data_IF_709493463056
#
_entry.id   IF_709493463056
#
_cell.length_a   1.000
_cell.length_b   1.000
_cell.length_c   1.000
_cell.angle_alpha   90.00
_cell.angle_beta   90.00
_cell.angle_gamma   90.00
#
_symmetry.space_group_name_H-M   'P 1'
#
loop_
_entity.id
_entity.type
_entity.pdbx_description
1 polymer ?
2 water ?
#
# COMPACT_ATOMS: atom_id res chain seq x y z
N UNK A 3 28.05 1.56 2.75
CA UNK A 3 27.89 2.73 1.90
C UNK A 3 26.62 3.50 2.20
N UNK A 4 26.76 4.83 2.43
CA UNK A 4 25.63 5.74 2.69
C UNK A 4 24.93 6.18 1.40
N UNK A 5 23.87 5.49 1.01
CA UNK A 5 23.13 5.82 -0.20
C UNK A 5 22.06 6.86 0.11
N UNK A 6 21.99 7.89 -0.72
CA UNK A 6 20.99 8.94 -0.57
C UNK A 6 20.39 9.32 -1.92
N UNK A 7 19.23 9.96 -1.88
CA UNK A 7 18.69 10.60 -3.08
C UNK A 7 17.96 11.88 -2.69
N UNK A 8 17.43 12.60 -3.68
CA UNK A 8 16.90 13.95 -3.44
C UNK A 8 15.39 14.00 -3.27
N UNK A 9 14.74 12.83 -3.20
CA UNK A 9 13.30 12.77 -2.97
C UNK A 9 12.85 13.48 -1.71
N UNK A 10 11.77 14.26 -1.84
CA UNK A 10 11.19 14.95 -0.70
C UNK A 10 9.88 14.29 -0.33
N UNK A 11 9.33 14.69 0.81
CA UNK A 11 8.02 14.26 1.22
C UNK A 11 7.03 15.38 0.91
N UNK A 12 5.78 15.02 0.74
CA UNK A 12 4.75 16.03 0.68
C UNK A 12 4.77 16.82 1.99
N UNK A 13 4.53 18.12 1.90
CA UNK A 13 4.55 19.02 3.05
C UNK A 13 5.87 19.74 3.21
N UNK A 14 6.89 19.29 2.48
CA UNK A 14 8.20 19.91 2.57
C UNK A 14 8.08 21.35 2.07
N UNK A 15 8.76 22.27 2.74
CA UNK A 15 8.61 23.70 2.46
C UNK A 15 9.10 24.17 1.11
N UNK A 16 10.11 23.52 0.54
CA UNK A 16 10.67 24.04 -0.72
C UNK A 16 10.16 23.36 -2.00
N UNK A 17 8.98 22.74 -1.90
CA UNK A 17 8.27 22.25 -3.07
C UNK A 17 7.88 23.47 -3.86
N UNK A 18 8.04 23.41 -5.19
CA UNK A 18 7.77 24.58 -6.00
C UNK A 18 6.48 24.44 -6.80
N UNK A 19 5.49 25.23 -6.40
CA UNK A 19 4.16 25.10 -6.98
C UNK A 19 4.09 25.36 -8.49
N UNK A 20 4.92 26.28 -8.98
CA UNK A 20 4.95 26.63 -10.39
C UNK A 20 5.26 25.44 -11.29
N UNK A 21 6.28 24.66 -10.89
CA UNK A 21 6.84 23.60 -11.71
C UNK A 21 6.03 22.31 -11.68
N UNK A 22 5.05 22.23 -10.79
CA UNK A 22 4.32 20.98 -10.59
C UNK A 22 2.84 21.12 -10.93
N UNK A 23 2.14 20.00 -11.04
CA UNK A 23 0.74 19.98 -11.46
C UNK A 23 -0.21 20.34 -10.33
N UNK A 24 -1.46 20.62 -10.68
CA UNK A 24 -2.51 20.85 -9.69
C UNK A 24 -2.71 19.64 -8.80
N UNK A 25 -2.55 18.44 -9.37
CA UNK A 25 -2.73 17.22 -8.62
C UNK A 25 -1.71 17.07 -7.49
N UNK A 26 -0.45 17.41 -7.79
CA UNK A 26 0.62 17.37 -6.81
C UNK A 26 0.48 18.48 -5.78
N UNK A 27 0.20 19.70 -6.26
CA UNK A 27 -0.06 20.83 -5.36
C UNK A 27 -1.11 20.49 -4.31
N UNK A 28 -2.17 19.81 -4.75
CA UNK A 28 -3.27 19.41 -3.86
C UNK A 28 -2.81 18.45 -2.77
N UNK A 29 -1.89 17.56 -3.11
CA UNK A 29 -1.32 16.67 -2.11
C UNK A 29 -0.37 17.41 -1.19
N UNK A 30 0.43 18.30 -1.76
CA UNK A 30 1.44 19.02 -1.01
C UNK A 30 0.85 19.78 0.18
N UNK A 31 -0.37 20.29 0.03
CA UNK A 31 -0.97 21.18 1.05
C UNK A 31 -1.92 20.48 2.02
N UNK A 32 -2.17 19.19 1.81
CA UNK A 32 -3.03 18.42 2.71
C UNK A 32 -2.27 17.68 3.82
N UNK A 33 -2.67 17.91 5.07
CA UNK A 33 -2.06 17.24 6.21
C UNK A 33 -2.10 15.71 6.02
N UNK A 34 -3.13 15.21 5.34
CA UNK A 34 -3.28 13.78 5.09
C UNK A 34 -2.09 13.15 4.36
N UNK A 35 -1.45 13.93 3.48
CA UNK A 35 -0.34 13.43 2.71
C UNK A 35 1.00 13.76 3.34
N UNK A 36 0.96 14.54 4.41
CA UNK A 36 2.21 15.06 4.96
C UNK A 36 3.15 13.94 5.36
N UNK A 37 4.37 13.96 4.83
CA UNK A 37 5.34 12.94 5.18
C UNK A 37 5.36 11.74 4.24
N UNK A 38 4.39 11.62 3.36
CA UNK A 38 4.47 10.57 2.34
C UNK A 38 5.48 11.00 1.29
N UNK A 39 6.14 10.03 0.67
CA UNK A 39 7.16 10.30 -0.33
C UNK A 39 6.55 11.03 -1.51
N UNK A 40 7.23 12.06 -1.97
CA UNK A 40 6.79 12.74 -3.18
C UNK A 40 7.55 12.17 -4.38
N UNK A 41 6.95 11.20 -5.05
CA UNK A 41 7.64 10.52 -6.14
C UNK A 41 7.57 11.30 -7.45
N UNK A 42 6.61 12.21 -7.55
CA UNK A 42 6.32 12.83 -8.84
C UNK A 42 6.74 14.30 -8.96
N UNK A 43 7.76 14.70 -8.20
CA UNK A 43 8.22 16.10 -8.21
C UNK A 43 9.03 16.44 -9.47
N UNK A 44 8.67 17.56 -10.09
CA UNK A 44 9.25 17.98 -11.37
C UNK A 44 10.09 19.24 -11.25
N UNK A 45 10.92 19.50 -12.26
CA UNK A 45 11.66 20.76 -12.29
C UNK A 45 11.05 21.75 -13.28
N UNK A 46 11.77 22.81 -13.62
CA UNK A 46 11.26 23.78 -14.58
C UNK A 46 10.90 23.11 -15.91
N UNK A 47 11.65 22.06 -16.27
CA UNK A 47 11.52 21.39 -17.56
C UNK A 47 10.33 20.43 -17.63
N UNK A 48 9.60 20.31 -16.53
CA UNK A 48 8.53 19.32 -16.41
C UNK A 48 9.12 17.92 -16.53
N UNK A 49 10.40 17.78 -16.21
CA UNK A 49 10.97 16.45 -16.00
C UNK A 49 11.13 16.17 -14.51
N UNK A 50 11.22 14.89 -14.14
CA UNK A 50 11.35 14.47 -12.76
C UNK A 50 12.70 14.87 -12.16
N UNK A 51 12.67 15.51 -10.98
CA UNK A 51 13.90 15.86 -10.28
C UNK A 51 14.76 14.62 -10.02
N UNK A 52 14.12 13.54 -9.61
CA UNK A 52 14.83 12.30 -9.35
C UNK A 52 14.42 11.27 -10.39
N UNK A 53 15.38 10.88 -11.22
CA UNK A 53 15.14 9.99 -12.34
C UNK A 53 14.81 8.56 -11.89
N UNK A 54 14.11 7.84 -12.75
CA UNK A 54 13.80 6.44 -12.49
C UNK A 54 15.01 5.60 -12.04
N UNK A 55 16.14 5.72 -12.74
CA UNK A 55 17.30 4.85 -12.47
C UNK A 55 18.17 5.36 -11.33
N UNK A 56 17.52 5.71 -10.23
CA UNK A 56 18.18 6.21 -9.04
C UNK A 56 17.96 5.16 -7.97
N UNK A 57 18.99 4.94 -7.14
CA UNK A 57 18.88 4.03 -6.00
C UNK A 57 17.75 4.48 -5.08
N UNK A 58 16.85 3.56 -4.75
CA UNK A 58 15.88 3.81 -3.69
C UNK A 58 16.55 3.52 -2.35
N UNK A 59 16.17 4.25 -1.31
CA UNK A 59 16.74 4.02 0.02
C UNK A 59 15.72 3.43 0.98
N UNK A 60 16.20 2.88 2.08
CA UNK A 60 15.30 2.39 3.12
C UNK A 60 14.49 3.55 3.69
N UNK A 61 15.10 4.74 3.81
CA UNK A 61 14.33 5.90 4.19
C UNK A 61 13.14 6.15 3.27
N UNK A 62 13.31 5.90 1.97
CA UNK A 62 12.22 6.04 1.02
C UNK A 62 11.09 5.06 1.34
N UNK A 63 11.43 3.80 1.64
CA UNK A 63 10.41 2.79 1.94
C UNK A 63 9.57 3.22 3.12
N UNK A 64 10.20 3.95 4.05
CA UNK A 64 9.54 4.34 5.29
C UNK A 64 8.53 5.45 5.03
N UNK A 65 8.55 6.00 3.82
CA UNK A 65 7.62 7.08 3.49
C UNK A 65 6.60 6.67 2.43
N UNK A 66 6.57 5.40 2.11
CA UNK A 66 5.56 4.87 1.19
C UNK A 66 4.21 4.70 1.86
N UNK A 67 3.15 4.88 1.11
CA UNK A 67 1.84 4.72 1.67
C UNK A 67 0.75 5.23 0.77
N UNK A 68 -0.49 5.04 1.21
CA UNK A 68 -1.63 5.60 0.52
C UNK A 68 -2.54 6.23 1.55
N UNK A 69 -3.44 7.08 1.10
CA UNK A 69 -4.32 7.80 2.02
C UNK A 69 -5.69 7.13 2.13
N UNK A 70 -6.13 6.95 3.37
CA UNK A 70 -7.41 6.35 3.65
C UNK A 70 -8.34 7.39 4.26
N UNK A 71 -9.52 7.54 3.67
CA UNK A 71 -10.44 8.59 4.10
C UNK A 71 -11.85 8.07 4.30
N UNK A 72 -12.59 8.70 5.21
CA UNK A 72 -14.00 8.41 5.41
C UNK A 72 -14.73 9.73 5.44
N UNK A 73 -15.91 9.75 4.86
CA UNK A 73 -16.73 10.94 4.81
C UNK A 73 -18.18 10.55 5.07
N UNK A 74 -18.77 11.09 6.13
CA UNK A 74 -20.17 10.79 6.39
C UNK A 74 -21.06 11.92 5.90
N UNK A 75 -21.96 11.57 4.98
CA UNK A 75 -22.87 12.53 4.40
C UNK A 75 -22.18 13.80 3.91
N UNK A 76 -22.51 14.91 4.55
CA UNK A 76 -22.07 16.22 4.09
C UNK A 76 -20.75 16.66 4.74
N UNK A 77 -20.43 16.09 5.89
CA UNK A 77 -19.23 16.48 6.64
C UNK A 77 -17.95 16.27 5.84
N UNK A 78 -16.88 16.92 6.26
CA UNK A 78 -15.60 16.83 5.54
C UNK A 78 -14.83 15.55 5.83
N UNK A 79 -14.02 15.13 4.86
CA UNK A 79 -13.24 13.90 4.96
C UNK A 79 -12.30 13.87 6.15
N UNK A 80 -12.30 12.76 6.88
CA UNK A 80 -11.29 12.52 7.89
C UNK A 80 -10.30 11.56 7.24
N UNK A 81 -9.01 11.83 7.38
CA UNK A 81 -8.01 11.09 6.61
C UNK A 81 -6.92 10.54 7.50
N UNK A 82 -6.35 9.41 7.08
CA UNK A 82 -5.17 8.85 7.74
C UNK A 82 -4.27 8.28 6.65
N UNK A 83 -3.01 8.02 7.01
CA UNK A 83 -2.07 7.40 6.10
C UNK A 83 -1.91 5.95 6.41
N UNK A 84 -2.05 5.12 5.38
CA UNK A 84 -1.74 3.73 5.51
C UNK A 84 -0.34 3.51 4.99
N UNK A 85 0.60 3.30 5.91
CA UNK A 85 1.98 3.10 5.54
C UNK A 85 2.32 1.64 5.57
N UNK A 86 3.56 1.28 5.24
CA UNK A 86 3.89 -0.12 5.25
C UNK A 86 3.64 -0.69 6.63
N UNK A 87 3.02 -1.86 6.66
CA UNK A 87 2.79 -2.62 7.90
C UNK A 87 1.74 -2.00 8.82
N UNK A 88 1.01 -1.03 8.29
CA UNK A 88 -0.17 -0.55 8.98
C UNK A 88 -1.33 -1.54 8.79
N UNK A 89 -2.40 -1.34 9.55
CA UNK A 89 -3.56 -2.22 9.50
C UNK A 89 -4.82 -1.40 9.28
N UNK A 90 -5.65 -1.87 8.36
CA UNK A 90 -6.95 -1.27 8.11
C UNK A 90 -8.01 -2.28 8.47
N UNK A 91 -8.84 -1.91 9.43
CA UNK A 91 -9.91 -2.75 9.93
C UNK A 91 -11.21 -2.17 9.47
N UNK A 92 -11.99 -2.99 8.77
CA UNK A 92 -13.35 -2.64 8.40
C UNK A 92 -14.26 -3.36 9.38
N UNK A 93 -15.02 -2.60 10.16
CA UNK A 93 -15.82 -3.17 11.23
C UNK A 93 -17.27 -2.88 11.00
N UNK A 94 -18.10 -3.90 11.17
CA UNK A 94 -19.53 -3.71 11.08
C UNK A 94 -20.15 -3.82 12.46
N UNK A 95 -20.89 -2.79 12.84
CA UNK A 95 -21.78 -2.92 14.00
C UNK A 95 -23.06 -2.14 13.75
N UNK A 96 -23.91 -2.05 14.76
CA UNK A 96 -25.11 -1.26 14.65
C UNK A 96 -25.96 -1.59 13.43
N UNK A 97 -26.09 -2.88 13.13
CA UNK A 97 -26.99 -3.31 12.07
C UNK A 97 -26.30 -3.58 10.74
N UNK A 98 -24.98 -3.43 10.70
CA UNK A 98 -24.21 -3.72 9.48
C UNK A 98 -23.25 -4.87 9.74
N UNK A 99 -23.21 -5.81 8.81
CA UNK A 99 -22.34 -6.98 8.89
C UNK A 99 -21.17 -6.84 7.92
N UNK A 100 -19.96 -7.14 8.39
CA UNK A 100 -18.77 -7.06 7.54
C UNK A 100 -18.00 -8.35 7.70
N UNK A 101 -17.73 -9.00 6.58
CA UNK A 101 -17.05 -10.29 6.58
C UNK A 101 -15.97 -10.25 5.51
N UNK A 102 -15.00 -11.17 5.60
CA UNK A 102 -13.92 -11.23 4.62
C UNK A 102 -13.50 -12.64 4.28
N UNK A 103 -12.90 -12.77 3.10
CA UNK A 103 -12.36 -14.02 2.59
C UNK A 103 -11.05 -13.66 1.93
N UNK A 104 -10.13 -14.61 1.83
CA UNK A 104 -8.87 -14.43 1.12
C UNK A 104 -8.50 -15.68 0.33
N UNK A 105 -7.93 -15.48 -0.86
CA UNK A 105 -7.50 -16.59 -1.71
C UNK A 105 -6.53 -16.09 -2.78
N UNK A 106 -5.28 -16.54 -2.72
CA UNK A 106 -4.29 -16.23 -3.75
C UNK A 106 -4.16 -14.72 -4.03
N UNK A 107 -3.84 -13.95 -2.99
CA UNK A 107 -3.64 -12.52 -3.15
C UNK A 107 -4.91 -11.79 -3.53
N UNK A 108 -6.03 -12.49 -3.50
CA UNK A 108 -7.32 -11.87 -3.79
C UNK A 108 -8.18 -11.81 -2.52
N UNK A 109 -8.39 -10.59 -2.02
CA UNK A 109 -9.04 -10.40 -0.73
C UNK A 109 -10.40 -9.76 -0.96
N UNK A 110 -11.41 -10.23 -0.23
CA UNK A 110 -12.77 -9.70 -0.41
C UNK A 110 -13.38 -9.24 0.90
N UNK A 111 -13.83 -7.99 0.94
CA UNK A 111 -14.63 -7.51 2.04
C UNK A 111 -16.07 -7.38 1.60
N UNK A 112 -16.98 -7.98 2.36
CA UNK A 112 -18.36 -8.05 1.97
C UNK A 112 -19.24 -7.37 3.00
N UNK A 113 -20.19 -6.57 2.51
CA UNK A 113 -21.04 -5.77 3.38
C UNK A 113 -22.48 -6.19 3.24
N UNK A 114 -23.14 -6.42 4.36
CA UNK A 114 -24.52 -6.87 4.36
C UNK A 114 -25.25 -6.32 5.58
N UNK A 115 -26.56 -6.53 5.65
CA UNK A 115 -27.34 -6.05 6.78
C UNK A 115 -27.28 -7.01 7.97
N UNK B 3 26.09 6.98 -9.37
CA UNK B 3 25.78 6.80 -10.78
C UNK B 3 24.40 6.24 -11.02
N UNK B 4 24.18 5.64 -12.20
CA UNK B 4 22.91 5.01 -12.55
C UNK B 4 22.76 3.66 -11.86
N UNK B 5 21.59 3.38 -11.32
CA UNK B 5 21.31 2.08 -10.76
C UNK B 5 20.10 1.52 -11.48
N UNK B 6 20.23 0.30 -12.02
CA UNK B 6 19.13 -0.31 -12.76
C UNK B 6 18.94 -1.78 -12.39
N UNK B 7 17.77 -2.30 -12.70
CA UNK B 7 17.52 -3.73 -12.58
C UNK B 7 16.58 -4.15 -13.69
N UNK B 8 16.32 -5.45 -13.80
CA UNK B 8 15.56 -5.97 -14.94
C UNK B 8 14.09 -6.23 -14.65
N UNK B 9 13.56 -5.65 -13.58
CA UNK B 9 12.14 -5.85 -13.27
C UNK B 9 11.26 -5.29 -14.37
N UNK B 10 10.23 -6.03 -14.73
CA UNK B 10 9.31 -5.52 -15.74
C UNK B 10 7.99 -5.18 -15.05
N UNK B 11 7.12 -4.46 -15.76
CA UNK B 11 5.76 -4.21 -15.28
C UNK B 11 4.81 -5.19 -15.96
N UNK B 12 3.69 -5.50 -15.33
CA UNK B 12 2.66 -6.30 -16.00
C UNK B 12 2.20 -5.55 -17.25
N UNK B 13 2.07 -6.28 -18.35
CA UNK B 13 1.65 -5.64 -19.58
C UNK B 13 2.81 -5.40 -20.54
N UNK B 14 4.04 -5.55 -20.06
CA UNK B 14 5.23 -5.39 -20.90
C UNK B 14 5.38 -6.59 -21.85
N UNK B 15 6.11 -6.40 -22.94
CA UNK B 15 6.42 -7.49 -23.88
C UNK B 15 7.42 -8.48 -23.28
N UNK B 16 7.53 -9.67 -23.90
CA UNK B 16 8.50 -10.69 -23.50
C UNK B 16 8.28 -11.31 -22.12
N UNK B 17 7.04 -11.31 -21.65
CA UNK B 17 6.72 -12.01 -20.41
C UNK B 17 6.98 -13.49 -20.68
N UNK B 18 7.65 -14.15 -19.76
CA UNK B 18 8.01 -15.56 -19.92
C UNK B 18 7.12 -16.44 -19.04
N UNK B 19 6.16 -17.12 -19.65
CA UNK B 19 5.21 -17.94 -18.90
C UNK B 19 5.85 -18.98 -18.01
N UNK B 20 6.83 -19.71 -18.53
CA UNK B 20 7.47 -20.77 -17.76
C UNK B 20 8.34 -20.19 -16.64
N UNK B 21 8.57 -18.89 -16.69
CA UNK B 21 9.39 -18.24 -15.68
C UNK B 21 8.57 -17.60 -14.53
N UNK B 22 7.25 -17.71 -14.60
CA UNK B 22 6.36 -17.08 -13.63
C UNK B 22 5.27 -18.04 -13.16
N UNK B 23 4.52 -17.61 -12.16
CA UNK B 23 3.39 -18.39 -11.64
C UNK B 23 2.14 -18.15 -12.49
N UNK B 24 1.15 -19.01 -12.33
CA UNK B 24 -0.14 -18.82 -12.98
C UNK B 24 -0.83 -17.53 -12.50
N UNK B 25 -0.67 -17.19 -11.22
CA UNK B 25 -1.22 -15.93 -10.72
C UNK B 25 -0.67 -14.73 -11.48
N UNK B 26 0.63 -14.69 -11.68
CA UNK B 26 1.23 -13.57 -12.39
C UNK B 26 0.85 -13.59 -13.87
N UNK B 27 0.74 -14.78 -14.44
CA UNK B 27 0.29 -14.90 -15.84
C UNK B 27 -1.09 -14.27 -16.01
N UNK B 28 -1.95 -14.43 -15.01
CA UNK B 28 -3.29 -13.85 -15.10
C UNK B 28 -3.25 -12.34 -14.95
N UNK B 29 -2.33 -11.85 -14.12
CA UNK B 29 -2.17 -10.42 -13.96
C UNK B 29 -1.58 -9.77 -15.22
N UNK B 30 -0.60 -10.44 -15.81
CA UNK B 30 0.01 -9.97 -17.06
C UNK B 30 -1.04 -9.56 -18.09
N UNK B 31 -2.12 -10.33 -18.25
CA UNK B 31 -3.04 -10.01 -19.32
C UNK B 31 -4.23 -9.13 -18.92
N UNK B 32 -4.30 -8.74 -17.64
CA UNK B 32 -5.40 -7.88 -17.19
C UNK B 32 -5.02 -6.41 -17.18
N UNK B 33 -5.89 -5.59 -17.77
CA UNK B 33 -5.69 -4.14 -17.82
C UNK B 33 -5.47 -3.50 -16.43
N UNK B 34 -6.18 -4.00 -15.42
CA UNK B 34 -6.12 -3.37 -14.10
C UNK B 34 -4.72 -3.44 -13.48
N UNK B 35 -3.93 -4.42 -13.93
CA UNK B 35 -2.59 -4.60 -13.38
C UNK B 35 -1.51 -3.94 -14.24
N UNK B 36 -1.92 -3.39 -15.38
CA UNK B 36 -0.97 -2.83 -16.35
C UNK B 36 -0.09 -1.75 -15.75
N UNK B 37 1.22 -1.96 -15.77
CA UNK B 37 2.13 -0.95 -15.27
C UNK B 37 2.54 -1.17 -13.82
N UNK B 38 1.86 -2.06 -13.12
CA UNK B 38 2.36 -2.49 -11.81
C UNK B 38 3.52 -3.42 -12.00
N UNK B 39 4.49 -3.30 -11.11
CA UNK B 39 5.72 -4.04 -11.15
C UNK B 39 5.49 -5.55 -11.04
N UNK B 40 6.14 -6.33 -11.89
CA UNK B 40 6.14 -7.78 -11.70
C UNK B 40 7.30 -8.23 -10.82
N UNK B 41 7.04 -8.41 -9.54
CA UNK B 41 8.08 -8.73 -8.55
C UNK B 41 8.47 -10.20 -8.49
N UNK B 42 7.68 -11.06 -9.13
CA UNK B 42 7.97 -12.49 -9.15
C UNK B 42 8.32 -13.02 -10.54
N UNK B 43 9.25 -13.95 -10.58
CA UNK B 43 9.71 -14.59 -11.80
C UNK B 43 10.83 -15.54 -11.38
N UNK B 44 10.70 -16.80 -11.80
CA UNK B 44 11.34 -17.89 -11.08
C UNK B 44 12.11 -18.88 -11.97
N UNK B 45 13.43 -18.81 -11.90
CA UNK B 45 14.29 -19.90 -12.36
C UNK B 45 14.72 -20.61 -11.08
N UNK B 46 13.89 -21.56 -10.63
CA UNK B 46 13.82 -21.96 -9.22
C UNK B 46 13.07 -20.83 -8.52
N UNK B 50 14.71 -17.41 -8.76
CA UNK B 50 14.02 -16.14 -8.66
C UNK B 50 14.91 -15.19 -9.45
N UNK B 51 14.46 -14.81 -10.64
CA UNK B 51 15.33 -14.13 -11.61
C UNK B 51 16.00 -12.87 -11.07
N UNK B 52 15.23 -11.86 -10.69
CA UNK B 52 15.83 -10.70 -10.04
C UNK B 52 16.04 -11.10 -8.61
N UNK B 53 17.29 -11.32 -8.21
CA UNK B 53 17.57 -11.85 -6.88
C UNK B 53 17.11 -10.85 -5.83
N UNK B 54 16.88 -11.34 -4.62
CA UNK B 54 16.50 -10.47 -3.52
C UNK B 54 17.54 -9.39 -3.26
N UNK B 55 18.82 -9.74 -3.42
CA UNK B 55 19.90 -8.81 -3.14
C UNK B 55 20.29 -8.01 -4.36
N UNK B 56 19.28 -7.39 -4.96
CA UNK B 56 19.47 -6.49 -6.08
C UNK B 56 18.96 -5.13 -5.64
N UNK B 57 19.63 -4.06 -6.04
CA UNK B 57 19.19 -2.72 -5.68
C UNK B 57 17.82 -2.42 -6.28
N UNK B 58 16.93 -1.88 -5.45
CA UNK B 58 15.67 -1.33 -5.92
C UNK B 58 15.95 0.08 -6.46
N UNK B 59 15.15 0.51 -7.43
CA UNK B 59 15.28 1.86 -7.95
C UNK B 59 14.07 2.71 -7.61
N UNK B 60 14.21 4.02 -7.79
CA UNK B 60 13.10 4.93 -7.58
C UNK B 60 11.99 4.64 -8.63
N UNK B 61 12.39 4.28 -9.85
CA UNK B 61 11.43 3.89 -10.85
C UNK B 61 10.62 2.68 -10.42
N UNK B 62 11.26 1.75 -9.72
CA UNK B 62 10.52 0.62 -9.14
C UNK B 62 9.43 1.15 -8.20
N UNK B 63 9.77 2.10 -7.33
CA UNK B 63 8.79 2.60 -6.35
C UNK B 63 7.59 3.22 -7.05
N UNK B 64 7.83 3.80 -8.22
CA UNK B 64 6.77 4.43 -8.98
C UNK B 64 5.81 3.42 -9.57
N UNK B 65 6.16 2.13 -9.48
CA UNK B 65 5.34 1.05 -10.04
C UNK B 65 4.72 0.14 -8.99
N UNK B 66 4.87 0.47 -7.71
CA UNK B 66 4.27 -0.33 -6.66
C UNK B 66 2.80 0.02 -6.50
N UNK B 67 1.99 -0.95 -6.11
CA UNK B 67 0.60 -0.65 -5.82
C UNK B 67 -0.22 -1.90 -5.59
N UNK B 68 -1.51 -1.70 -5.38
CA UNK B 68 -2.43 -2.83 -5.27
C UNK B 68 -3.68 -2.48 -6.07
N UNK B 69 -4.56 -3.46 -6.25
CA UNK B 69 -5.72 -3.30 -7.10
C UNK B 69 -6.97 -3.23 -6.25
N UNK B 70 -7.76 -2.17 -6.44
CA UNK B 70 -8.98 -1.97 -5.70
C UNK B 70 -10.15 -2.30 -6.62
N UNK B 71 -11.02 -3.19 -6.18
CA UNK B 71 -12.18 -3.56 -6.98
C UNK B 71 -13.47 -3.36 -6.19
N UNK B 72 -14.55 -3.14 -6.93
CA UNK B 72 -15.85 -2.99 -6.31
C UNK B 72 -16.84 -3.85 -7.08
N UNK B 73 -17.66 -4.58 -6.35
CA UNK B 73 -18.71 -5.35 -6.98
C UNK B 73 -20.04 -4.96 -6.35
N UNK B 74 -21.04 -4.80 -7.20
CA UNK B 74 -22.39 -4.51 -6.73
C UNK B 74 -23.37 -5.51 -7.31
N UNK B 75 -23.59 -6.62 -6.60
CA UNK B 75 -24.50 -7.65 -7.05
C UNK B 75 -23.93 -8.51 -8.16
N UNK B 76 -24.69 -8.62 -9.25
CA UNK B 76 -24.25 -9.39 -10.42
C UNK B 76 -23.26 -8.56 -11.24
N UNK B 77 -23.48 -7.25 -11.27
CA UNK B 77 -22.62 -6.35 -12.03
C UNK B 77 -21.15 -6.69 -11.83
N UNK B 78 -20.41 -6.82 -12.93
CA UNK B 78 -19.02 -7.26 -12.88
C UNK B 78 -18.13 -6.30 -12.10
N UNK B 79 -16.98 -6.80 -11.67
CA UNK B 79 -16.04 -6.01 -10.89
C UNK B 79 -15.45 -4.86 -11.70
N UNK B 80 -15.43 -3.68 -11.09
CA UNK B 80 -14.68 -2.58 -11.63
C UNK B 80 -13.39 -2.50 -10.81
N UNK B 81 -12.26 -2.37 -11.50
CA UNK B 81 -10.96 -2.37 -10.83
C UNK B 81 -10.15 -1.12 -11.14
N UNK B 82 -9.37 -0.66 -10.16
CA UNK B 82 -8.50 0.52 -10.33
C UNK B 82 -7.22 0.30 -9.53
N UNK B 83 -6.13 0.96 -9.91
CA UNK B 83 -4.86 0.75 -9.19
C UNK B 83 -4.69 1.74 -8.07
N UNK B 84 -4.25 1.25 -6.92
CA UNK B 84 -3.89 2.14 -5.81
C UNK B 84 -2.38 2.17 -5.70
N UNK B 85 -1.77 3.23 -6.22
CA UNK B 85 -0.34 3.35 -6.21
C UNK B 85 0.10 4.18 -4.99
N UNK B 86 1.39 4.39 -4.84
CA UNK B 86 1.87 5.19 -3.72
C UNK B 86 1.22 6.58 -3.76
N UNK B 87 0.69 7.01 -2.62
CA UNK B 87 0.08 8.33 -2.48
C UNK B 87 -1.17 8.53 -3.34
N UNK B 88 -1.82 7.44 -3.73
CA UNK B 88 -3.19 7.52 -4.20
C UNK B 88 -4.09 7.55 -2.96
N UNK B 89 -5.38 7.79 -3.17
CA UNK B 89 -6.34 7.89 -2.06
C UNK B 89 -7.58 7.01 -2.23
N UNK B 90 -7.97 6.33 -1.16
CA UNK B 90 -9.25 5.64 -1.18
C UNK B 90 -10.17 6.26 -0.13
N UNK B 91 -11.31 6.76 -0.61
CA UNK B 91 -12.29 7.41 0.23
C UNK B 91 -13.49 6.48 0.42
N UNK B 92 -13.83 6.20 1.67
CA UNK B 92 -15.03 5.43 1.99
C UNK B 92 -16.09 6.42 2.44
N UNK B 93 -17.14 6.52 1.64
CA UNK B 93 -18.16 7.53 1.84
C UNK B 93 -19.49 6.88 2.21
N UNK B 94 -20.04 7.29 3.36
CA UNK B 94 -21.31 6.76 3.83
C UNK B 94 -22.47 7.72 3.71
N UNK B 95 -23.45 7.33 2.91
CA UNK B 95 -24.67 8.10 2.73
C UNK B 95 -25.81 7.41 3.45
N UNK B 96 -27.03 7.91 3.27
CA UNK B 96 -28.20 7.33 3.91
C UNK B 96 -28.53 5.91 3.50
N UNK B 97 -28.69 5.03 4.49
CA UNK B 97 -28.53 5.39 5.89
C UNK B 97 -27.37 4.64 6.52
N UNK B 98 -26.24 4.64 5.81
CA UNK B 98 -25.02 3.99 6.26
C UNK B 98 -24.08 5.01 6.90
N UNK B 99 -23.77 4.80 8.18
CA UNK B 99 -22.80 5.63 8.90
C UNK B 99 -21.39 5.07 8.76
N UNK B 100 -20.47 5.88 8.25
CA UNK B 100 -19.07 5.49 8.11
C UNK B 100 -18.15 6.40 8.94
N UNK B 101 -17.58 5.85 10.01
CA UNK B 101 -16.70 6.63 10.88
C UNK B 101 -15.33 5.97 10.95
N UNK B 102 -14.29 6.75 11.28
CA UNK B 102 -12.95 6.17 11.33
C UNK B 102 -12.11 6.65 12.51
N UNK B 103 -11.37 5.72 13.10
CA UNK B 103 -10.41 6.04 14.14
C UNK B 103 -9.05 5.55 13.69
N UNK B 104 -8.01 6.02 14.37
CA UNK B 104 -6.66 5.75 13.96
C UNK B 104 -5.74 5.75 15.18
N UNK B 105 -5.22 4.58 15.53
CA UNK B 105 -4.33 4.48 16.67
C UNK B 105 -3.06 3.69 16.34
N UNK B 106 -1.94 4.39 16.29
CA UNK B 106 -0.66 3.73 16.13
C UNK B 106 -0.59 2.84 14.90
N UNK B 107 -1.00 3.37 13.76
CA UNK B 107 -0.88 2.67 12.49
C UNK B 107 -1.97 1.64 12.29
N UNK B 108 -2.93 1.61 13.20
CA UNK B 108 -4.12 0.78 13.02
C UNK B 108 -5.33 1.66 12.74
N UNK B 109 -5.87 1.54 11.54
CA UNK B 109 -6.96 2.41 11.10
C UNK B 109 -8.27 1.64 11.02
N UNK B 110 -9.28 2.14 11.71
CA UNK B 110 -10.57 1.48 11.71
C UNK B 110 -11.63 2.29 10.97
N UNK B 111 -12.20 1.68 9.93
CA UNK B 111 -13.37 2.25 9.29
C UNK B 111 -14.59 1.47 9.80
N UNK B 112 -15.46 2.14 10.55
CA UNK B 112 -16.68 1.53 11.07
C UNK B 112 -17.88 1.80 10.18
N UNK B 113 -18.72 0.78 10.04
CA UNK B 113 -19.97 0.89 9.29
C UNK B 113 -21.13 0.53 10.22
N UNK B 114 -22.18 1.33 10.17
CA UNK B 114 -23.32 1.17 11.06
C UNK B 114 -24.54 1.85 10.46
N UNK B 115 -25.72 1.50 10.97
CA UNK B 115 -26.95 2.15 10.54
C UNK B 115 -27.17 3.46 11.29
N UNK C 3 22.50 -4.59 -10.03
CA UNK C 3 23.37 -4.18 -8.94
C UNK C 3 23.22 -5.03 -7.68
N UNK C 4 24.27 -5.77 -7.33
CA UNK C 4 24.33 -6.57 -6.09
C UNK C 4 24.33 -5.68 -4.85
N UNK C 5 23.35 -5.88 -3.97
CA UNK C 5 23.15 -4.99 -2.83
C UNK C 5 22.46 -5.74 -1.71
N UNK C 6 22.82 -5.43 -0.47
CA UNK C 6 22.20 -6.07 0.69
C UNK C 6 21.97 -5.08 1.83
N UNK C 7 21.03 -5.43 2.71
CA UNK C 7 20.89 -4.73 3.99
C UNK C 7 20.39 -5.68 5.09
N UNK C 8 20.24 -5.15 6.30
CA UNK C 8 19.98 -6.00 7.46
C UNK C 8 18.50 -6.10 7.82
N UNK C 9 17.63 -5.55 6.99
CA UNK C 9 16.21 -5.59 7.27
C UNK C 9 15.73 -7.04 7.28
N UNK C 10 14.92 -7.35 8.29
CA UNK C 10 14.28 -8.66 8.40
C UNK C 10 12.76 -8.49 8.26
N UNK C 11 12.07 -9.61 8.10
CA UNK C 11 10.63 -9.66 8.08
C UNK C 11 10.07 -9.92 9.48
N UNK C 12 8.85 -9.46 9.74
CA UNK C 12 8.15 -9.94 10.92
C UNK C 12 8.05 -11.46 10.81
N UNK C 13 8.27 -12.15 11.92
CA UNK C 13 8.23 -13.59 11.97
C UNK C 13 9.60 -14.23 11.90
N UNK C 14 10.62 -13.43 11.57
CA UNK C 14 11.98 -13.95 11.46
C UNK C 14 12.66 -14.09 12.83
N UNK C 15 13.68 -14.94 12.90
CA UNK C 15 14.33 -15.22 14.17
C UNK C 15 15.17 -14.05 14.64
N UNK C 16 15.62 -14.13 15.89
CA UNK C 16 16.57 -13.17 16.44
C UNK C 16 16.02 -11.76 16.53
N UNK C 17 14.73 -11.67 16.86
CA UNK C 17 14.10 -10.38 17.09
C UNK C 17 14.31 -9.98 18.55
N UNK C 18 15.05 -8.90 18.80
CA UNK C 18 15.26 -8.46 20.19
C UNK C 18 14.00 -7.85 20.73
N UNK C 19 13.28 -8.64 21.49
CA UNK C 19 11.99 -8.28 21.99
C UNK C 19 12.03 -7.13 22.99
N UNK C 20 13.02 -7.11 23.86
CA UNK C 20 13.03 -6.12 24.93
C UNK C 20 13.49 -4.74 24.47
N UNK C 21 14.17 -4.69 23.32
CA UNK C 21 14.62 -3.43 22.74
C UNK C 21 13.69 -2.86 21.70
N UNK C 22 12.66 -3.61 21.34
CA UNK C 22 11.74 -3.12 20.33
C UNK C 22 10.42 -2.74 20.96
N UNK C 23 9.56 -2.13 20.16
CA UNK C 23 8.36 -1.50 20.66
C UNK C 23 7.32 -2.54 20.96
N UNK C 24 6.27 -2.09 21.64
CA UNK C 24 5.15 -2.97 21.93
C UNK C 24 4.42 -3.39 20.64
N UNK C 25 4.25 -2.44 19.74
CA UNK C 25 3.58 -2.70 18.47
C UNK C 25 4.34 -3.77 17.66
N UNK C 26 5.65 -3.61 17.56
CA UNK C 26 6.46 -4.56 16.81
C UNK C 26 6.27 -5.95 17.37
N UNK C 27 6.23 -6.00 18.69
CA UNK C 27 5.91 -7.22 19.40
C UNK C 27 4.52 -7.63 18.97
N UNK C 28 3.57 -6.72 19.12
CA UNK C 28 2.20 -7.00 18.70
C UNK C 28 2.08 -7.53 17.28
N UNK C 29 3.14 -7.35 16.45
CA UNK C 29 3.17 -7.74 15.02
C UNK C 29 4.02 -8.97 14.67
N UNK C 30 5.09 -9.22 15.41
CA UNK C 30 6.09 -10.24 15.00
C UNK C 30 5.56 -11.69 15.05
N UNK C 31 4.38 -11.88 15.62
CA UNK C 31 3.79 -13.21 15.68
C UNK C 31 2.51 -13.36 14.85
N UNK C 32 1.66 -12.32 14.84
CA UNK C 32 0.41 -12.34 14.06
C UNK C 32 0.73 -12.87 12.68
N UNK C 33 -0.03 -13.87 12.27
CA UNK C 33 0.29 -14.54 11.03
C UNK C 33 0.11 -13.59 9.84
N UNK C 34 -0.80 -12.62 9.97
CA UNK C 34 -1.09 -11.74 8.85
C UNK C 34 0.12 -10.84 8.59
N UNK C 35 0.94 -10.64 9.63
CA UNK C 35 2.13 -9.78 9.52
C UNK C 35 3.38 -10.55 9.07
N UNK C 36 3.32 -11.88 9.13
CA UNK C 36 4.47 -12.73 8.80
C UNK C 36 4.98 -12.58 7.37
N UNK C 37 6.27 -12.31 7.21
CA UNK C 37 6.80 -12.08 5.89
C UNK C 37 6.77 -10.61 5.44
N UNK C 38 6.06 -9.76 6.18
CA UNK C 38 6.10 -8.33 5.90
C UNK C 38 7.38 -7.73 6.46
N UNK C 39 7.92 -6.75 5.75
CA UNK C 39 9.17 -6.13 6.13
C UNK C 39 9.09 -5.50 7.52
N UNK C 40 10.05 -5.81 8.38
CA UNK C 40 10.13 -5.16 9.68
C UNK C 40 11.00 -3.92 9.50
N UNK C 41 10.38 -2.81 9.11
CA UNK C 41 11.14 -1.62 8.69
C UNK C 41 11.89 -0.92 9.81
N UNK C 42 11.29 -0.88 10.99
CA UNK C 42 11.81 -0.06 12.07
C UNK C 42 12.42 -0.83 13.24
N UNK C 43 12.88 -2.05 12.99
CA UNK C 43 13.56 -2.80 14.02
C UNK C 43 14.68 -1.96 14.60
N UNK C 44 14.83 -2.01 15.93
CA UNK C 44 15.89 -1.31 16.64
C UNK C 44 17.05 -2.27 16.94
N UNK C 45 18.23 -1.70 17.12
CA UNK C 45 19.42 -2.46 17.50
C UNK C 45 19.67 -2.34 19.00
N UNK C 46 20.76 -2.92 19.47
CA UNK C 46 21.07 -2.94 20.90
C UNK C 46 21.52 -1.57 21.40
N UNK C 47 21.74 -0.66 20.47
CA UNK C 47 22.11 0.71 20.80
C UNK C 47 20.87 1.61 20.87
N UNK C 48 19.71 1.00 20.66
CA UNK C 48 18.44 1.70 20.71
C UNK C 48 18.30 2.72 19.60
N UNK C 49 18.87 2.35 18.45
CA UNK C 49 18.76 3.09 17.21
C UNK C 49 18.19 2.16 16.14
N UNK C 50 17.72 2.73 15.03
CA UNK C 50 17.21 1.91 13.95
C UNK C 50 18.30 0.95 13.51
N UNK C 51 17.95 -0.31 13.33
CA UNK C 51 18.88 -1.33 12.82
C UNK C 51 19.47 -0.92 11.46
N UNK C 52 18.62 -0.44 10.57
CA UNK C 52 19.03 0.04 9.25
C UNK C 52 18.70 1.52 9.10
N UNK C 53 19.71 2.35 8.87
CA UNK C 53 19.49 3.79 8.77
C UNK C 53 18.79 4.17 7.47
N UNK C 54 18.12 5.32 7.48
CA UNK C 54 17.46 5.87 6.30
C UNK C 54 18.33 5.82 5.03
N UNK C 55 19.59 6.22 5.13
CA UNK C 55 20.45 6.33 3.95
C UNK C 55 21.15 5.03 3.61
N UNK C 56 20.35 4.00 3.39
CA UNK C 56 20.85 2.70 3.00
C UNK C 56 20.09 2.29 1.78
N UNK C 57 20.77 1.66 0.82
CA UNK C 57 20.09 1.17 -0.37
C UNK C 57 19.00 0.16 -0.03
N UNK C 58 17.85 0.31 -0.69
CA UNK C 58 16.77 -0.67 -0.62
C UNK C 58 16.99 -1.78 -1.66
N UNK C 59 16.46 -2.97 -1.39
CA UNK C 59 16.63 -4.10 -2.30
C UNK C 59 15.28 -4.55 -2.85
N UNK C 60 15.34 -5.34 -3.91
CA UNK C 60 14.13 -5.92 -4.50
C UNK C 60 13.50 -6.91 -3.53
N UNK C 61 14.37 -7.60 -2.79
CA UNK C 61 13.93 -8.43 -1.68
C UNK C 61 13.12 -7.64 -0.68
N UNK C 62 13.52 -6.40 -0.39
CA UNK C 62 12.69 -5.54 0.45
C UNK C 62 11.33 -5.25 -0.16
N UNK C 63 11.31 -4.91 -1.45
CA UNK C 63 10.08 -4.56 -2.15
C UNK C 63 9.07 -5.70 -2.09
N UNK C 64 9.58 -6.93 -2.21
CA UNK C 64 8.77 -8.16 -2.10
C UNK C 64 8.14 -8.36 -0.74
N UNK C 65 8.56 -7.58 0.25
CA UNK C 65 8.03 -7.73 1.60
C UNK C 65 7.17 -6.53 2.04
N UNK C 66 6.88 -5.63 1.11
CA UNK C 66 6.10 -4.45 1.43
C UNK C 66 4.63 -4.80 1.40
N UNK C 67 3.85 -4.23 2.31
CA UNK C 67 2.42 -4.41 2.30
C UNK C 67 1.74 -3.85 3.54
N UNK C 68 0.47 -4.20 3.69
CA UNK C 68 -0.33 -3.76 4.83
C UNK C 68 -1.33 -4.86 5.21
N UNK C 69 -1.97 -4.73 6.36
CA UNK C 69 -2.89 -5.76 6.82
C UNK C 69 -4.31 -5.26 6.73
N UNK C 70 -5.15 -6.11 6.14
CA UNK C 70 -6.56 -5.87 5.94
C UNK C 70 -7.33 -6.76 6.90
N UNK C 71 -8.17 -6.15 7.71
CA UNK C 71 -8.92 -6.89 8.72
C UNK C 71 -10.40 -6.59 8.66
N UNK C 72 -11.21 -7.54 9.15
CA UNK C 72 -12.63 -7.33 9.27
C UNK C 72 -13.13 -7.86 10.62
N UNK C 73 -14.22 -7.28 11.08
CA UNK C 73 -14.77 -7.63 12.38
C UNK C 73 -16.27 -7.56 12.25
N UNK C 74 -16.91 -8.70 12.45
CA UNK C 74 -18.36 -8.76 12.44
C UNK C 74 -18.88 -8.67 13.87
N UNK C 75 -19.19 -7.46 14.31
CA UNK C 75 -19.69 -7.25 15.67
C UNK C 75 -18.86 -7.97 16.71
N UNK C 76 -19.47 -8.94 17.37
CA UNK C 76 -18.86 -9.64 18.52
C UNK C 76 -17.67 -10.53 18.16
N UNK C 77 -17.71 -11.14 16.98
CA UNK C 77 -16.70 -12.12 16.59
C UNK C 77 -15.28 -11.54 16.59
N UNK C 78 -14.29 -12.43 16.61
CA UNK C 78 -12.89 -12.03 16.49
C UNK C 78 -12.57 -11.42 15.12
N UNK C 79 -11.49 -10.64 15.06
CA UNK C 79 -11.01 -10.07 13.80
C UNK C 79 -10.49 -11.18 12.88
N UNK C 80 -10.74 -11.01 11.59
CA UNK C 80 -10.11 -11.87 10.60
C UNK C 80 -9.18 -10.94 9.85
N UNK C 81 -7.93 -11.38 9.66
CA UNK C 81 -6.90 -10.50 9.12
C UNK C 81 -6.20 -11.21 8.00
N UNK C 82 -5.75 -10.44 7.01
CA UNK C 82 -4.99 -11.02 5.90
C UNK C 82 -3.99 -10.01 5.41
N UNK C 83 -3.00 -10.51 4.70
CA UNK C 83 -1.85 -9.73 4.28
C UNK C 83 -2.10 -9.20 2.88
N UNK C 84 -1.94 -7.89 2.68
CA UNK C 84 -2.03 -7.30 1.35
C UNK C 84 -0.65 -6.85 0.87
N UNK C 85 -0.09 -7.57 -0.10
CA UNK C 85 1.20 -7.20 -0.66
C UNK C 85 1.07 -6.50 -2.01
N UNK C 86 2.19 -6.11 -2.59
CA UNK C 86 2.21 -5.45 -3.90
C UNK C 86 1.51 -6.35 -4.90
N UNK C 87 0.67 -5.74 -5.72
CA UNK C 87 -0.09 -6.42 -6.77
C UNK C 87 -1.17 -7.38 -6.24
N UNK C 88 -1.46 -7.35 -4.93
CA UNK C 88 -2.67 -8.03 -4.46
C UNK C 88 -3.91 -7.27 -4.92
N UNK C 89 -5.07 -7.92 -4.87
CA UNK C 89 -6.33 -7.28 -5.19
C UNK C 89 -7.24 -7.32 -3.95
N UNK C 90 -7.95 -6.23 -3.70
CA UNK C 90 -8.92 -6.19 -2.61
C UNK C 90 -10.26 -5.79 -3.19
N UNK C 91 -11.24 -6.68 -3.07
CA UNK C 91 -12.57 -6.42 -3.60
C UNK C 91 -13.49 -5.96 -2.47
N UNK C 92 -14.24 -4.87 -2.68
CA UNK C 92 -15.31 -4.49 -1.76
C UNK C 92 -16.66 -4.82 -2.34
N UNK C 93 -17.37 -5.73 -1.70
CA UNK C 93 -18.58 -6.31 -2.26
C UNK C 93 -19.77 -5.95 -1.39
N UNK C 94 -20.83 -5.49 -2.03
CA UNK C 94 -22.06 -5.21 -1.31
C UNK C 94 -23.12 -6.25 -1.61
N UNK C 95 -23.79 -6.73 -0.57
CA UNK C 95 -24.95 -7.61 -0.76
C UNK C 95 -26.07 -7.30 0.26
N UNK C 96 -27.22 -7.93 0.05
CA UNK C 96 -28.41 -7.77 0.88
C UNK C 96 -28.31 -7.08 2.23
N UNK C 97 -28.53 -5.77 2.23
CA UNK C 97 -28.79 -5.04 1.01
C UNK C 97 -28.03 -3.72 1.02
N UNK C 98 -26.72 -3.82 1.17
CA UNK C 98 -25.86 -2.65 1.07
C UNK C 98 -25.45 -2.49 -0.39
N UNK C 99 -25.47 -1.27 -0.89
CA UNK C 99 -24.97 -1.04 -2.23
C UNK C 99 -23.56 -0.46 -2.13
N UNK C 100 -22.62 -1.11 -2.81
CA UNK C 100 -21.23 -0.67 -2.83
C UNK C 100 -20.82 -0.33 -4.25
N UNK C 101 -20.69 0.95 -4.52
CA UNK C 101 -20.31 1.43 -5.84
C UNK C 101 -19.02 2.25 -5.72
N UNK C 102 -18.30 2.40 -6.83
CA UNK C 102 -17.02 3.09 -6.81
C UNK C 102 -16.80 4.01 -8.01
N UNK C 103 -16.12 5.12 -7.78
CA UNK C 103 -15.67 5.99 -8.85
C UNK C 103 -14.22 6.39 -8.60
N UNK C 104 -13.52 6.77 -9.65
CA UNK C 104 -12.12 7.14 -9.55
C UNK C 104 -11.78 8.33 -10.44
N UNK C 105 -10.86 9.17 -9.97
CA UNK C 105 -10.43 10.33 -10.73
C UNK C 105 -9.06 10.80 -10.22
N UNK C 106 -8.07 10.73 -11.09
CA UNK C 106 -6.71 11.13 -10.74
C UNK C 106 -6.13 10.38 -9.54
N UNK C 107 -6.44 9.09 -9.43
CA UNK C 107 -5.88 8.29 -8.34
C UNK C 107 -6.56 8.50 -6.99
N UNK C 108 -7.67 9.22 -6.99
CA UNK C 108 -8.53 9.32 -5.82
C UNK C 108 -9.70 8.42 -6.09
N UNK C 109 -9.88 7.40 -5.24
CA UNK C 109 -10.90 6.41 -5.47
C UNK C 109 -11.94 6.47 -4.39
N UNK C 110 -13.18 6.66 -4.81
CA UNK C 110 -14.26 6.78 -3.86
C UNK C 110 -15.11 5.52 -3.89
N UNK C 111 -15.32 4.93 -2.71
CA UNK C 111 -16.19 3.78 -2.59
C UNK C 111 -17.37 4.19 -1.73
N UNK C 112 -18.56 4.10 -2.31
CA UNK C 112 -19.75 4.63 -1.68
C UNK C 112 -20.68 3.56 -1.16
N UNK C 113 -21.13 3.71 0.08
CA UNK C 113 -21.98 2.73 0.72
C UNK C 113 -23.37 3.29 0.98
N UNK C 114 -24.37 2.68 0.34
CA UNK C 114 -25.75 3.12 0.46
C UNK C 114 -26.69 2.00 0.94
N UNK C 115 -27.94 2.37 1.19
CA UNK C 115 -28.98 1.43 1.62
C UNK C 115 -28.68 0.85 3.00
#
# INVERSE_FOLDING_TARGET
NNTPVTNKLKAYGDANFNFTNNSIADAEKQVQEAYKGLLNLNEKNASDKLLVEDNTAATVGNLRKLGWVLSSKNGTRNEKSQQVKHADEVLFEGKGGVQVTSTSENGKHTITFALA
NNTPVTNKLKAYGDANFNFTNNSIADAEKQVQEAYKGLLNLNEKNASDKLLVEDNTAATVGNLRKLGWVLSSKNGTRNEKSQQVKHADEVLFEGKGGVQVTSTSENGKHTITFALA
NNTPVTNKLKAYGDANFNFTNNSIADAEKQVQEAYKGLLNLNEKNASDKLLVEDNTAATVGNLRKLGWVLSSKNGTRNEKSQQVKHADEVLFEGKGGVQVTSTSENGKHTITFALA
#
